data_IF_020215208151
#
_entry.id   IF_020215208151
#
_cell.length_a   1.000
_cell.length_b   1.000
_cell.length_c   1.000
_cell.angle_alpha   90.00
_cell.angle_beta   90.00
_cell.angle_gamma   90.00
#
_symmetry.space_group_name_H-M   'P 1'
#
loop_
_entity.id
_entity.type
_entity.pdbx_description
1 polymer ?
#
# COMPACT_ATOMS: atom_id res chain seq x y z
N UNK A 1 5.57 18.82 -32.57
CA UNK A 1 4.28 18.63 -31.48
C UNK A 1 5.07 18.56 -30.00
N UNK A 2 5.26 19.12 -28.86
CA UNK A 2 6.23 18.78 -28.05
C UNK A 2 5.38 17.99 -26.92
N UNK A 3 5.87 17.26 -26.71
CA UNK A 3 4.72 16.20 -25.52
C UNK A 3 5.07 16.81 -24.08
N UNK A 4 4.15 16.84 -23.55
CA UNK A 4 3.97 17.51 -21.89
C UNK A 4 2.99 16.39 -20.84
N UNK A 5 4.04 16.07 -19.92
CA UNK A 5 3.27 15.82 -19.18
C UNK A 5 2.18 16.38 -17.69
N UNK A 6 1.52 15.78 -17.45
CA UNK A 6 0.57 15.88 -15.98
C UNK A 6 0.79 15.21 -15.32
N UNK A 7 1.31 15.76 -14.07
CA UNK A 7 1.17 14.63 -13.29
C UNK A 7 0.23 14.93 -11.66
N UNK A 8 -0.21 14.15 -10.88
CA UNK A 8 -1.16 14.31 -9.82
C UNK A 8 0.11 14.85 -8.92
N UNK A 9 0.70 15.70 -8.49
CA UNK A 9 1.12 15.89 -6.87
C UNK A 9 2.62 15.95 -7.10
N UNK A 10 3.13 15.12 -7.96
CA UNK A 10 5.09 14.84 -8.25
C UNK A 10 5.38 15.72 -9.15
N UNK A 11 6.68 15.61 -8.95
CA UNK A 11 7.76 15.65 -10.08
C UNK A 11 8.79 14.65 -10.55
N UNK A 12 9.18 14.14 -11.79
CA UNK A 12 9.98 13.06 -12.06
C UNK A 12 11.11 13.94 -12.01
N UNK A 13 12.44 13.51 -11.53
CA UNK A 13 13.74 13.62 -11.30
C UNK A 13 14.00 12.95 -12.79
N UNK A 14 15.09 13.62 -13.53
CA UNK A 14 15.51 13.42 -14.91
C UNK A 14 15.01 12.65 -16.03
N UNK A 15 13.48 13.16 -15.50
CA UNK A 15 12.77 12.88 -17.12
C UNK A 15 12.57 14.14 -18.34
N UNK A 16 13.01 13.77 -19.39
CA UNK A 16 13.26 14.78 -20.35
C UNK A 16 12.01 15.23 -20.73
N UNK A 17 10.84 15.09 -21.01
CA UNK A 17 10.02 15.97 -20.87
C UNK A 17 9.33 16.70 -20.35
N UNK A 18 8.97 17.87 -20.79
CA UNK A 18 8.49 19.31 -19.81
C UNK A 18 7.27 18.44 -19.25
N UNK A 19 7.41 19.12 -17.97
CA UNK A 19 6.21 18.38 -16.57
C UNK A 19 5.40 19.14 -15.95
N UNK A 20 3.85 19.01 -15.97
CA UNK A 20 3.59 20.23 -15.17
C UNK A 20 2.85 19.19 -14.04
N UNK A 21 3.16 19.87 -12.83
CA UNK A 21 2.37 19.25 -11.53
C UNK A 21 0.86 19.51 -11.11
N UNK A 22 0.48 18.80 -11.03
CA UNK A 22 -1.25 19.53 -10.65
C UNK A 22 -1.57 19.01 -9.14
N UNK A 23 -2.01 19.80 -8.39
CA UNK A 23 -2.71 19.17 -7.13
C UNK A 23 -3.59 19.06 -7.32
N UNK A 24 -4.36 17.75 -6.54
CA UNK A 24 -5.29 16.63 -6.55
C UNK A 24 -5.18 16.53 -8.20
N UNK A 25 -4.49 16.15 -9.12
CA UNK A 25 -4.81 16.32 -10.27
C UNK A 25 -5.84 15.87 -11.41
N UNK A 26 -5.97 14.21 -10.56
CA UNK A 26 -7.43 13.23 -10.79
C UNK A 26 -8.62 14.27 -11.46
N UNK A 27 -8.81 15.28 -10.00
CA UNK A 27 -10.47 16.34 -10.07
C UNK A 27 -10.04 17.45 -11.15
N UNK A 28 -9.23 17.33 -11.76
CA UNK A 28 -8.67 18.64 -12.62
C UNK A 28 -8.36 18.28 -14.13
N UNK A 29 -8.26 17.48 -14.97
CA UNK A 29 -7.23 16.64 -15.47
C UNK A 29 -7.92 15.44 -15.83
N UNK A 30 -8.72 15.28 -17.36
CA UNK A 30 -8.98 14.15 -17.47
C UNK A 30 -8.10 13.22 -17.83
N UNK A 31 -6.83 13.44 -18.37
CA UNK A 31 -5.68 12.49 -18.60
C UNK A 31 -4.80 11.84 -17.46
N UNK A 32 -4.80 12.63 -16.32
CA UNK A 32 -4.54 12.20 -14.89
C UNK A 32 -5.99 11.24 -14.11
N UNK A 33 -6.85 11.87 -14.61
CA UNK A 33 -8.11 10.71 -14.09
C UNK A 33 -8.21 9.26 -14.60
N UNK A 34 -8.17 9.44 -16.17
CA UNK A 34 -7.64 8.28 -16.88
C UNK A 34 -6.97 7.28 -16.42
N UNK A 35 -5.47 7.81 -16.13
CA UNK A 35 -4.03 6.97 -15.53
C UNK A 35 -4.41 6.69 -14.45
N UNK A 36 -5.22 7.31 -13.26
CA UNK A 36 -5.22 6.84 -12.24
C UNK A 36 -6.40 5.44 -11.95
N UNK A 37 -7.48 5.85 -12.61
CA UNK A 37 -8.26 4.53 -12.74
C UNK A 37 -7.70 4.03 -13.41
N UNK A 38 -7.18 3.86 -14.65
CA UNK A 38 -5.90 2.66 -15.11
C UNK A 38 -5.15 1.85 -14.00
N UNK A 39 -4.36 2.64 -13.40
CA UNK A 39 -3.54 2.42 -12.51
C UNK A 39 -4.47 1.62 -11.05
N UNK A 40 -5.21 2.32 -10.63
CA UNK A 40 -6.22 1.70 -9.39
C UNK A 40 -6.77 0.02 -10.08
N UNK A 41 -7.08 0.13 -11.12
CA UNK A 41 -7.66 -1.33 -11.75
C UNK A 41 -6.75 -2.34 -11.85
N UNK A 42 -5.65 -2.08 -12.57
CA UNK A 42 -4.10 -2.97 -12.52
C UNK A 42 -3.85 -3.39 -11.38
N UNK A 43 -3.21 -2.39 -10.74
CA UNK A 43 -3.27 -2.69 -9.19
C UNK A 43 -4.26 -3.80 -8.18
N UNK A 44 -5.31 -3.50 -8.60
CA UNK A 44 -6.30 -4.77 -7.81
C UNK A 44 -6.40 -5.63 -8.04
N UNK A 45 -6.15 -6.06 -9.55
CA UNK A 45 -5.95 -6.84 -10.23
C UNK A 45 -4.89 -8.26 -9.82
N UNK A 46 -3.79 -7.31 -9.66
CA UNK A 46 -2.48 -7.89 -9.28
C UNK A 46 -2.53 -8.25 -7.87
N UNK A 47 -3.06 -7.52 -7.15
CA UNK A 47 -3.44 -8.28 -5.49
C UNK A 47 -4.44 -9.07 -5.69
N UNK A 48 -5.35 -9.25 -5.74
CA UNK A 48 -6.03 -10.63 -6.01
C UNK A 48 -5.51 -11.84 -6.67
N UNK A 49 -4.47 -11.78 -7.40
CA UNK A 49 -3.78 -12.96 -7.80
C UNK A 49 -2.75 -12.84 -6.78
N UNK A 50 -1.65 -12.15 -6.13
CA UNK A 50 -0.92 -11.91 -5.17
C UNK A 50 -1.68 -12.93 -3.79
N UNK A 51 -3.19 -12.22 -3.52
CA UNK A 51 -4.01 -12.92 -2.29
C UNK A 51 -4.25 -14.61 -2.97
N UNK A 52 -3.78 -15.13 -3.91
CA UNK A 52 -3.50 -16.40 -4.26
C UNK A 52 -2.74 -16.82 -3.84
N UNK A 53 -1.16 -16.65 -4.15
CA UNK A 53 0.01 -16.92 -3.88
C UNK A 53 0.28 -16.75 -2.38
N UNK A 54 -0.03 -16.05 -1.91
CA UNK A 54 -0.36 -15.60 0.03
C UNK A 54 -1.35 -15.24 0.10
N UNK A 55 -2.05 -16.74 0.55
CA UNK A 55 -3.67 -16.92 0.89
C UNK A 55 -3.72 -16.07 2.78
N UNK A 56 -2.80 -16.33 3.48
CA UNK A 56 -2.73 -15.97 4.79
C UNK A 56 -2.96 -14.41 5.24
N UNK A 57 -2.10 -13.39 3.96
CA UNK A 57 -2.00 -12.27 4.32
C UNK A 57 -3.57 -11.60 3.92
N UNK A 58 -4.53 -11.81 2.93
CA UNK A 58 -5.90 -11.42 2.83
C UNK A 58 -5.69 -10.21 1.69
N UNK A 59 -4.02 -10.16 0.98
CA UNK A 59 -4.12 -9.33 -0.24
C UNK A 59 -5.08 -8.94 -1.26
N UNK A 60 -6.33 -10.01 -1.46
CA UNK A 60 -7.64 -9.94 -2.14
C UNK A 60 -8.32 -8.95 -1.71
N UNK A 61 -8.55 -8.72 -0.08
CA UNK A 61 -9.51 -7.84 0.44
C UNK A 61 -9.03 -6.38 0.78
N UNK A 62 -7.98 -6.29 1.18
CA UNK A 62 -7.34 -4.99 1.78
C UNK A 62 -6.04 -4.29 1.01
N UNK A 63 -5.81 -5.26 -0.14
CA UNK A 63 -5.04 -4.63 -1.44
C UNK A 63 -3.91 -4.32 -0.64
N UNK A 64 -2.95 -5.09 0.34
CA UNK A 64 -1.86 -4.49 1.26
C UNK A 64 -1.75 -3.35 1.70
N UNK A 65 -2.51 -2.67 2.09
CA UNK A 65 -3.02 -1.37 2.58
C UNK A 65 -2.87 -2.36 4.28
N UNK A 66 -2.46 -1.44 5.65
CA UNK A 66 -2.04 -1.85 6.92
C UNK A 66 -3.43 -1.95 7.60
N UNK A 67 -4.36 -2.79 7.39
CA UNK A 67 -5.57 -3.07 7.95
C UNK A 67 -4.80 -3.83 9.22
N UNK A 68 -6.13 -4.24 9.93
CA UNK A 68 -5.97 -4.75 11.35
C UNK A 68 -5.67 -6.39 10.77
N UNK A 69 -6.81 -7.10 10.12
CA UNK A 69 -6.64 -8.49 9.33
C UNK A 69 -5.14 -8.49 8.86
N UNK A 70 -4.85 -7.46 7.79
CA UNK A 70 -3.16 -7.26 7.62
C UNK A 70 -2.28 -7.49 8.73
N UNK A 71 -2.28 -7.01 9.60
CA UNK A 71 -1.36 -6.75 11.10
C UNK A 71 -1.17 -8.15 11.62
N UNK A 72 -2.44 -8.37 11.91
CA UNK A 72 -2.55 -10.12 12.25
C UNK A 72 -1.83 -11.16 11.77
N UNK A 73 -2.42 -11.19 10.26
CA UNK A 73 -1.29 -11.99 9.47
C UNK A 73 0.19 -11.93 9.98
N UNK A 74 0.68 -10.54 9.04
CA UNK A 74 2.27 -10.33 10.10
C UNK A 74 2.48 -11.37 11.15
N UNK A 75 1.88 -10.72 12.20
CA UNK A 75 2.17 -11.42 14.05
C UNK A 75 2.51 -12.54 13.62
N UNK A 76 1.46 -13.37 12.92
CA UNK A 76 1.05 -14.71 12.56
C UNK A 76 2.56 -15.78 12.07
N UNK A 77 2.38 -14.69 10.48
CA UNK A 77 2.84 -15.66 9.69
C UNK A 77 4.65 -14.16 9.18
N UNK A 78 4.79 -13.77 10.44
CA UNK A 78 6.04 -13.02 9.90
C UNK A 78 5.62 -12.18 7.99
N UNK A 79 6.52 -11.50 7.60
CA UNK A 79 6.82 -10.99 5.93
C UNK A 79 6.87 -11.89 5.15
N UNK A 80 5.87 -12.01 4.34
CA UNK A 80 6.55 -12.67 2.59
C UNK A 80 7.55 -11.21 2.16
N UNK A 81 8.26 -11.91 1.08
CA UNK A 81 9.18 -11.44 0.09
C UNK A 81 8.26 -9.74 -0.15
N UNK A 82 6.82 -9.56 -0.21
CA UNK A 82 6.06 -8.95 -1.45
C UNK A 82 5.95 -7.71 -0.12
N UNK A 83 6.44 -8.18 0.89
CA UNK A 83 6.58 -6.60 2.07
C UNK A 83 7.29 -5.73 1.85
N UNK A 84 6.90 -4.29 2.31
CA UNK A 84 7.60 -3.45 2.15
C UNK A 84 8.23 -2.88 3.60
N UNK A 85 9.64 -3.46 4.06
CA UNK A 85 10.11 -3.66 5.16
C UNK A 85 10.49 -2.25 5.84
N UNK A 86 10.64 -1.23 5.00
CA UNK A 86 11.09 -0.29 5.86
C UNK A 86 10.22 0.55 5.93
N UNK A 87 8.75 0.40 5.70
CA UNK A 87 7.54 0.51 5.87
C UNK A 87 7.47 0.95 7.35
N UNK A 88 6.98 1.57 8.23
CA UNK A 88 6.34 1.16 9.58
C UNK A 88 4.72 0.64 9.12
N UNK A 89 4.02 0.39 10.17
CA UNK A 89 4.58 0.00 11.55
C UNK A 89 5.71 -1.73 11.20
N UNK A 90 5.79 -2.33 10.56
CA UNK A 90 6.56 -3.35 9.55
C UNK A 90 8.05 -3.37 9.98
N UNK A 91 8.61 -2.11 10.11
CA UNK A 91 9.81 -1.71 10.18
C UNK A 91 9.90 -1.80 11.66
N UNK A 92 9.30 -1.40 12.66
CA UNK A 92 9.33 -1.66 14.19
C UNK A 92 9.14 -3.16 14.37
N UNK A 93 8.13 -3.70 13.70
CA UNK A 93 7.65 -4.60 14.22
C UNK A 93 8.98 -5.98 14.01
N UNK A 94 9.79 -5.57 12.98
CA UNK A 94 10.97 -6.18 12.66
C UNK A 94 12.38 -5.80 13.61
N UNK A 95 12.15 -4.84 14.13
CA UNK A 95 13.34 -4.50 14.71
C UNK A 95 12.84 -5.02 16.52
N UNK A 96 12.11 -4.87 16.82
CA UNK A 96 11.56 -4.75 18.28
C UNK A 96 10.58 -6.23 19.05
N UNK A 97 10.23 -7.00 17.48
CA UNK A 97 9.98 -8.39 17.92
C UNK A 97 8.62 -8.32 18.58
N UNK A 98 7.92 -6.80 19.11
CA UNK A 98 6.38 -6.66 19.07
C UNK A 98 5.73 -5.48 18.04
N UNK A 99 4.50 -6.38 18.05
CA UNK A 99 3.62 -5.03 16.69
C UNK A 99 3.69 -3.78 17.74
N UNK A 100 3.90 -2.60 16.98
CA UNK A 100 3.39 -1.13 17.75
C UNK A 100 2.48 -1.10 18.09
N UNK A 101 1.80 -0.52 19.33
CA UNK A 101 0.43 0.30 19.65
C UNK A 101 0.40 1.44 18.73
N UNK A 102 -0.75 1.28 18.25
CA UNK A 102 -1.39 2.80 17.61
C UNK A 102 -2.19 3.57 18.16
N UNK A 103 -1.94 4.30 18.38
CA UNK A 103 -3.06 5.44 18.99
C UNK A 103 -4.47 5.18 19.36
N UNK A 104 -4.63 6.04 20.48
CA UNK A 104 -6.69 5.85 21.00
C UNK A 104 -6.91 4.50 20.66
N UNK A 105 -6.59 3.37 21.23
CA UNK A 105 -6.97 2.32 22.00
C UNK A 105 -8.17 1.83 21.15
N UNK A 106 -7.82 0.60 21.05
CA UNK A 106 -9.16 -0.50 21.44
C UNK A 106 -9.61 -1.46 19.69
N UNK A 107 -9.14 -1.16 18.77
CA UNK A 107 -9.35 -2.05 17.46
C UNK A 107 -8.53 -3.24 17.99
N UNK A 108 -7.87 -3.76 17.82
CA UNK A 108 -7.18 -5.30 18.52
C UNK A 108 -7.50 -5.32 19.48
N UNK A 109 -8.32 -6.05 19.68
CA UNK A 109 -8.47 -7.12 21.26
C UNK A 109 -7.52 -7.95 21.44
N UNK A 110 -7.20 -7.36 22.83
CA UNK A 110 -6.27 -7.77 23.63
C UNK A 110 -5.46 -9.06 23.67
N UNK A 111 -5.72 -9.81 22.60
CA UNK A 111 -5.12 -11.38 22.40
C UNK A 111 -4.80 -11.06 21.11
N UNK A 112 -3.45 -10.95 20.72
CA UNK A 112 -2.18 -11.54 19.67
C UNK A 112 -1.19 -12.48 20.33
N UNK A 113 -1.71 -13.55 21.39
CA UNK A 113 -1.14 -14.39 21.71
C UNK A 113 -1.54 -15.68 20.29
N UNK A 114 -0.51 -16.92 20.87
CA UNK A 114 -0.51 -17.66 19.18
C UNK A 114 -1.65 -18.65 20.55
N UNK A 115 -3.31 -18.59 19.84
CA UNK A 115 -3.62 -19.95 20.34
C UNK A 115 -3.36 -21.02 19.95
N UNK A 116 -2.82 -21.99 21.21
CA UNK A 116 -2.43 -23.47 20.94
C UNK A 116 -2.76 -24.34 19.40
#
# INVERSE_FOLDING_TARGET
MELLLLIDALRLEHWPCPQQSLIKGDARCLSIAAASIVAKVARDRSMRVLGQSYPEYGFALHKGYGTALHARALVAHGPSVQHRRSFRPLAEFLTNGAWPARGRESELGNDLSPQE
#
